data_IF_072675875552
#
_entry.id   IF_072675875552
#
_cell.length_a   1.000
_cell.length_b   1.000
_cell.length_c   1.000
_cell.angle_alpha   90.00
_cell.angle_beta   90.00
_cell.angle_gamma   90.00
#
_symmetry.space_group_name_H-M   'P 1'
#
loop_
_entity.id
_entity.type
_entity.pdbx_description
1 polymer ?
#
# COMPACT_ATOMS: atom_id res chain seq x y z
N UNK A 1 17.75 2.73 20.50
CA UNK A 1 17.12 3.56 19.23
C UNK A 1 17.23 2.37 18.32
N UNK A 2 16.30 1.75 17.46
CA UNK A 2 16.82 0.83 16.29
C UNK A 2 17.44 1.24 15.41
N UNK A 3 17.96 0.48 14.56
CA UNK A 3 17.89 0.98 12.83
C UNK A 3 17.12 1.59 12.34
N UNK A 4 15.51 1.50 12.19
CA UNK A 4 14.42 1.54 11.77
C UNK A 4 14.26 3.31 11.76
N UNK A 5 13.89 3.15 13.64
CA UNK A 5 14.17 4.69 13.94
C UNK A 5 15.57 5.42 13.35
N UNK A 6 16.37 4.93 13.38
CA UNK A 6 17.52 6.05 12.93
C UNK A 6 17.55 6.45 11.45
N UNK A 7 17.31 5.50 10.60
CA UNK A 7 16.94 5.86 8.86
C UNK A 7 15.75 6.61 8.94
N UNK A 8 15.08 6.31 9.75
CA UNK A 8 13.43 7.40 9.51
C UNK A 8 13.63 8.80 10.17
N UNK A 9 14.29 8.62 11.47
CA UNK A 9 14.87 10.29 11.87
C UNK A 9 15.69 11.13 11.57
N UNK A 10 16.35 10.09 10.99
CA UNK A 10 17.24 10.89 9.61
C UNK A 10 16.64 11.88 8.30
N UNK A 11 15.45 10.97 8.40
CA UNK A 11 14.87 11.70 6.46
C UNK A 11 13.89 12.80 7.73
N UNK A 12 13.38 12.48 8.57
CA UNK A 12 12.50 13.57 9.47
C UNK A 12 13.43 14.89 9.63
N UNK A 13 14.50 14.79 9.96
CA UNK A 13 15.43 15.61 10.44
C UNK A 13 15.65 16.58 9.00
N UNK A 14 16.18 16.29 8.01
CA UNK A 14 16.48 16.25 6.55
C UNK A 14 14.95 17.51 6.11
N UNK A 15 13.69 16.46 5.81
CA UNK A 15 12.88 17.16 5.77
C UNK A 15 12.60 18.72 6.35
N UNK A 16 12.87 18.64 7.81
CA UNK A 16 12.72 19.67 8.87
C UNK A 16 13.53 20.64 8.36
N UNK A 17 15.06 20.51 8.00
CA UNK A 17 16.15 21.45 7.84
C UNK A 17 16.52 21.90 6.21
N UNK A 18 15.92 21.36 5.59
CA UNK A 18 16.19 21.33 3.94
C UNK A 18 15.13 21.18 3.16
N UNK A 19 13.59 21.21 3.62
CA UNK A 19 12.55 20.95 2.99
C UNK A 19 12.10 22.16 2.47
N UNK A 20 11.03 22.42 1.44
CA UNK A 20 10.30 23.45 0.77
C UNK A 20 8.92 22.85 1.62
N UNK A 21 8.38 24.14 2.06
CA UNK A 21 7.21 24.88 2.51
C UNK A 21 6.29 24.87 1.31
N UNK A 22 5.24 24.22 0.92
CA UNK A 22 4.14 24.29 0.45
C UNK A 22 2.95 23.95 0.70
N UNK A 23 1.58 24.77 -0.34
CA UNK A 23 0.31 24.14 0.10
C UNK A 23 0.04 22.77 -0.45
N UNK A 24 -0.84 22.20 0.15
CA UNK A 24 -1.59 21.07 0.00
C UNK A 24 -3.17 20.99 -0.23
N UNK A 25 -3.85 19.70 -1.12
CA UNK A 25 -5.19 19.80 -0.73
C UNK A 25 -5.57 19.91 0.85
N UNK A 26 -5.40 19.71 1.86
CA UNK A 26 -6.39 19.30 2.88
C UNK A 26 -6.05 21.09 3.05
N UNK A 27 -5.24 22.25 2.70
CA UNK A 27 -5.25 23.27 3.51
C UNK A 27 -4.54 23.47 4.67
N UNK A 28 -3.68 22.25 5.44
CA UNK A 28 -2.65 22.69 5.98
C UNK A 28 -1.51 23.05 5.54
N UNK A 29 -1.00 23.01 4.42
CA UNK A 29 0.32 23.04 3.99
C UNK A 29 1.36 21.70 4.40
N UNK A 30 2.52 21.85 4.07
CA UNK A 30 3.46 20.53 4.15
C UNK A 30 5.01 21.17 3.79
N UNK A 31 5.68 20.35 4.68
CA UNK A 31 7.18 20.55 4.18
C UNK A 31 7.51 19.42 3.67
N UNK A 32 8.41 19.61 2.55
CA UNK A 32 8.61 18.12 1.75
C UNK A 32 10.27 18.25 1.08
N UNK A 33 10.78 17.25 0.92
CA UNK A 33 11.74 16.98 0.01
C UNK A 33 11.48 15.67 -1.67
N UNK A 34 11.81 15.65 -2.10
CA UNK A 34 11.47 14.87 -3.86
C UNK A 34 12.60 14.03 -3.92
N UNK A 35 12.83 12.31 -3.86
CA UNK A 35 13.39 11.59 -4.42
C UNK A 35 14.21 10.79 -3.13
N UNK A 36 13.48 10.76 -1.98
CA UNK A 36 13.86 10.35 -0.99
C UNK A 36 14.16 8.35 -0.80
N UNK A 37 14.62 8.30 -0.16
CA UNK A 37 14.90 6.36 -0.04
C UNK A 37 15.11 6.19 1.30
N UNK A 38 14.65 5.04 2.00
CA UNK A 38 14.73 4.56 3.19
C UNK A 38 15.33 3.34 3.45
N UNK A 39 16.08 2.82 3.47
CA UNK A 39 17.10 1.05 3.93
C UNK A 39 16.80 0.43 5.50
N UNK A 40 16.29 -0.52 5.41
CA UNK A 40 15.72 -1.34 6.41
C UNK A 40 16.78 -2.65 6.26
N UNK A 41 17.93 -2.83 6.67
CA UNK A 41 18.69 -4.05 6.56
C UNK A 41 18.10 -5.06 7.82
N UNK A 42 18.28 -6.61 7.05
CA UNK A 42 18.34 -7.43 7.91
C UNK A 42 16.77 -8.04 8.64
N UNK A 43 15.69 -7.46 7.68
CA UNK A 43 14.27 -8.38 7.86
C UNK A 43 14.54 -9.76 7.87
N UNK A 44 14.13 -10.07 9.19
CA UNK A 44 14.51 -11.30 9.43
C UNK A 44 15.37 -11.87 10.49
N UNK A 45 15.76 -11.28 10.98
CA UNK A 45 16.49 -10.63 12.78
C UNK A 45 16.10 -9.87 13.57
N UNK A 46 15.09 -8.94 12.79
CA UNK A 46 14.68 -7.36 13.40
C UNK A 46 13.39 -7.06 12.41
N UNK A 47 12.33 -6.78 13.28
CA UNK A 47 10.76 -6.25 12.61
C UNK A 47 11.11 -4.44 12.50
N UNK A 48 11.16 -3.82 11.81
CA UNK A 48 11.44 -2.17 11.51
C UNK A 48 10.18 -2.07 11.81
N UNK A 49 9.90 -1.47 12.77
CA UNK A 49 8.85 -0.77 14.09
C UNK A 49 9.78 -0.04 14.08
N UNK A 50 9.01 1.26 14.58
CA UNK A 50 9.56 2.50 15.73
C UNK A 50 9.31 1.89 16.69
N UNK A 51 10.49 2.84 17.64
CA UNK A 51 10.56 2.48 19.30
C UNK A 51 10.19 3.84 19.57
N UNK A 52 10.67 4.38 19.24
CA UNK A 52 10.48 6.00 19.51
C UNK A 52 8.84 6.41 19.58
N UNK A 53 8.02 5.68 18.99
CA UNK A 53 6.50 6.36 19.19
C UNK A 53 5.68 4.78 19.23
N UNK A 54 4.89 4.71 20.05
CA UNK A 54 4.00 3.24 20.24
C UNK A 54 3.36 2.99 18.81
N UNK A 55 3.38 2.11 17.69
CA UNK A 55 2.83 2.09 16.64
C UNK A 55 1.58 0.70 17.10
N UNK A 56 0.52 1.32 16.78
CA UNK A 56 -0.72 0.57 16.86
C UNK A 56 -0.77 -0.64 16.07
N UNK A 57 0.16 -1.61 16.14
CA UNK A 57 0.35 -2.65 15.52
C UNK A 57 -0.93 -3.56 14.95
N UNK A 58 -1.92 -3.68 15.69
CA UNK A 58 -3.69 -4.56 15.11
C UNK A 58 -4.12 -4.12 14.12
N UNK A 59 -3.92 -2.56 13.87
CA UNK A 59 -4.68 -1.87 12.69
C UNK A 59 -3.97 -2.10 11.14
N UNK A 60 -2.51 -1.90 11.37
CA UNK A 60 -1.78 -2.22 10.45
C UNK A 60 -1.95 -3.85 9.74
N UNK A 61 -1.89 -4.49 10.65
CA UNK A 61 -2.22 -5.79 10.26
C UNK A 61 -3.28 -6.23 9.61
N UNK A 62 -4.37 -5.70 10.50
CA UNK A 62 -6.17 -5.81 9.90
C UNK A 62 -6.27 -5.01 8.46
N UNK A 63 -5.70 -3.89 8.46
CA UNK A 63 -5.47 -3.32 6.95
C UNK A 63 -4.68 -4.13 5.84
N UNK A 64 -3.96 -4.89 5.72
CA UNK A 64 -3.18 -5.46 5.08
C UNK A 64 -3.35 -7.26 4.95
N UNK A 65 -4.32 -7.60 6.04
CA UNK A 65 -5.10 -8.76 5.80
C UNK A 65 -5.90 -8.20 4.70
N UNK A 66 -7.18 -7.35 4.59
CA UNK A 66 -7.95 -6.78 3.83
C UNK A 66 -7.65 -6.05 3.04
N UNK A 67 -6.45 -5.85 2.18
CA UNK A 67 -5.92 -5.82 1.54
C UNK A 67 -5.60 -7.23 0.80
N UNK A 68 -4.84 -8.09 1.19
CA UNK A 68 -4.78 -9.26 0.85
C UNK A 68 -6.27 -10.47 0.64
N UNK A 69 -7.12 -9.88 1.10
CA UNK A 69 -8.26 -10.54 0.84
C UNK A 69 -9.40 -10.07 -0.13
N UNK A 70 -8.67 -8.49 -1.07
CA UNK A 70 -8.91 -8.50 -1.81
C UNK A 70 -9.93 -7.60 -1.45
N UNK A 71 -10.73 -7.18 -0.45
CA UNK A 71 -11.65 -6.17 0.03
C UNK A 71 -11.52 -4.71 -0.46
N UNK A 72 -12.87 -4.07 -0.74
CA UNK A 72 -13.38 -2.74 -0.69
C UNK A 72 -14.41 -2.63 -0.17
N UNK A 73 -15.01 -3.14 1.11
CA UNK A 73 -15.31 -2.56 2.04
C UNK A 73 -15.39 -2.34 3.69
N UNK A 74 -15.29 -1.24 3.87
CA UNK A 74 -14.83 -1.46 5.55
C UNK A 74 -15.26 -2.24 6.72
N UNK A 75 -16.58 -2.31 6.29
CA UNK A 75 -17.37 -3.26 7.51
C UNK A 75 -16.42 -4.16 8.08
N UNK A 76 -15.67 -4.90 8.02
CA UNK A 76 -14.48 -6.38 7.72
C UNK A 76 -13.50 -5.34 9.04
N UNK A 77 -13.26 -4.09 8.72
CA UNK A 77 -12.18 -3.22 9.36
C UNK A 77 -12.93 -2.77 10.50
N UNK A 78 -14.05 -2.25 10.84
CA UNK A 78 -14.68 -2.11 11.82
C UNK A 78 -15.22 -2.67 13.07
N UNK A 79 -15.66 -4.14 12.04
CA UNK A 79 -15.75 -5.24 13.28
C UNK A 79 -14.60 -5.78 13.77
N UNK A 80 -13.13 -6.00 13.25
CA UNK A 80 -12.09 -5.56 13.97
C UNK A 80 -11.52 -4.79 14.83
N UNK A 81 -12.55 -3.02 14.77
CA UNK A 81 -12.14 -2.12 15.77
C UNK A 81 -11.63 -0.97 14.89
N UNK A 82 -11.80 -1.21 13.61
CA UNK A 82 -10.59 -0.30 13.03
C UNK A 82 -10.85 0.68 11.79
N UNK A 83 -11.11 2.04 12.48
CA UNK A 83 -11.60 3.21 11.44
C UNK A 83 -11.09 3.80 10.45
N UNK A 84 -9.57 3.08 10.07
CA UNK A 84 -8.69 3.96 9.02
C UNK A 84 -9.01 4.67 7.93
N UNK A 85 -10.24 3.60 7.46
CA UNK A 85 -10.49 3.94 6.10
C UNK A 85 -12.03 4.80 6.48
N UNK A 86 -12.67 4.73 7.09
CA UNK A 86 -14.21 5.67 7.90
C UNK A 86 -14.40 6.91 7.05
N UNK A 87 -13.49 7.72 7.02
CA UNK A 87 -13.63 9.36 6.04
C UNK A 87 -13.08 8.95 4.64
N UNK A 88 -13.41 7.59 3.69
CA UNK A 88 -13.10 7.52 2.46
C UNK A 88 -14.27 6.99 1.95
N UNK A 89 -15.21 6.00 3.07
CA UNK A 89 -15.84 4.96 2.72
C UNK A 89 -17.26 5.69 2.14
N UNK A 90 -17.71 5.27 1.21
CA UNK A 90 -19.44 5.55 0.80
C UNK A 90 -20.48 5.13 2.12
N UNK A 91 -21.93 5.69 1.94
CA UNK A 91 -23.00 5.45 2.88
C UNK A 91 -22.53 3.85 3.29
N UNK A 92 -22.10 3.30 2.23
CA UNK A 92 -22.35 1.52 2.33
C UNK A 92 -21.41 0.81 2.85
N UNK A 93 -20.38 1.45 3.18
CA UNK A 93 -18.84 1.06 3.40
C UNK A 93 -17.77 0.86 2.35
N UNK A 94 -18.17 0.75 1.32
CA UNK A 94 -17.57 0.44 0.34
C UNK A 94 -16.26 1.48 -0.50
N UNK A 95 -14.97 1.70 -0.30
CA UNK A 95 -14.14 2.39 -0.64
C UNK A 95 -13.80 2.49 -2.11
N UNK A 96 -14.37 1.86 -2.87
CA UNK A 96 -14.10 1.23 -4.18
C UNK A 96 -13.23 0.60 -4.90
N UNK A 97 -12.26 0.26 -5.76
CA UNK A 97 -11.75 -0.15 -6.51
C UNK A 97 -10.23 0.08 -5.90
N UNK A 98 -9.68 0.04 -4.81
CA UNK A 98 -8.28 0.14 -3.93
C UNK A 98 -7.40 -0.93 -3.63
N UNK A 99 -6.28 -1.03 -3.09
CA UNK A 99 -5.71 -1.71 -3.25
C UNK A 99 -5.90 -3.27 -3.41
N UNK A 100 -6.59 -3.81 -2.62
CA UNK A 100 -7.16 -5.19 -2.14
C UNK A 100 -7.60 -5.59 -3.85
N UNK A 101 -8.44 -5.02 -4.12
CA UNK A 101 -8.74 -4.84 -5.11
C UNK A 101 -7.79 -5.18 -6.51
N UNK A 102 -7.26 -4.17 -6.65
CA UNK A 102 -6.35 -3.98 -7.55
C UNK A 102 -5.20 -5.40 -7.45
N UNK A 103 -4.74 -5.70 -6.59
CA UNK A 103 -4.23 -6.89 -6.17
C UNK A 103 -4.80 -7.98 -6.43
N UNK A 104 -6.35 -8.47 -6.18
CA UNK A 104 -6.57 -9.66 -6.63
C UNK A 104 -7.44 -10.08 -7.57
N UNK A 105 -7.91 -8.53 -8.44
CA UNK A 105 -8.49 -8.19 -8.63
C UNK A 105 -8.55 -7.74 -10.14
N UNK A 106 -7.93 -6.91 -10.77
CA UNK A 106 -6.93 -6.16 -11.55
C UNK A 106 -8.00 -6.68 -12.87
N UNK A 107 -8.77 -5.41 -13.50
CA UNK A 107 -9.36 -4.97 -14.42
C UNK A 107 -8.61 -5.87 -15.65
N UNK A 108 -8.66 -7.01 -16.32
CA UNK A 108 -8.42 -7.22 -17.49
C UNK A 108 -9.23 -6.55 -18.68
N UNK A 109 -8.60 -6.18 -20.07
CA UNK A 109 -9.47 -5.90 -20.89
C UNK A 109 -8.92 -6.17 -22.12
N UNK A 110 -9.39 -7.28 -22.85
CA UNK A 110 -8.71 -7.84 -24.22
C UNK A 110 -9.47 -7.24 -25.47
N UNK A 111 -8.61 -7.05 -26.56
CA UNK A 111 -8.96 -6.47 -28.22
C UNK A 111 -9.31 -8.28 -28.31
N UNK A 112 -10.60 -8.43 -29.23
CA UNK A 112 -10.70 -9.29 -29.95
C UNK A 112 -11.18 -8.88 -31.38
N UNK A 113 -11.43 -9.94 -32.27
CA UNK A 113 -12.25 -9.49 -33.53
C UNK A 113 -13.39 -8.96 -33.36
N UNK A 114 -13.96 -8.71 -32.43
CA UNK A 114 -15.80 -8.23 -32.30
C UNK A 114 -15.21 -6.43 -31.74
N UNK A 115 -13.97 -6.39 -30.78
CA UNK A 115 -13.96 -5.40 -30.28
C UNK A 115 -13.07 -5.45 -28.97
N UNK A 116 -13.33 -4.20 -27.85
CA UNK A 116 -12.98 -4.68 -26.65
C UNK A 116 -13.74 -5.62 -25.63
N UNK A 117 -13.36 -6.28 -25.03
CA UNK A 117 -14.00 -7.17 -24.14
C UNK A 117 -13.57 -7.47 -22.62
N UNK A 118 -14.10 -7.28 -21.80
CA UNK A 118 -13.71 -7.26 -20.33
C UNK A 118 -13.27 -9.29 -19.80
N UNK A 119 -12.37 -9.03 -20.03
CA UNK A 119 -11.75 -10.96 -19.52
C UNK A 119 -11.37 -11.37 -18.18
N UNK A 120 -11.24 -13.00 -17.68
CA UNK A 120 -11.15 -12.83 -16.37
C UNK A 120 -9.83 -11.70 -15.93
N UNK A 121 -10.25 -11.59 -14.50
CA UNK A 121 -9.45 -10.38 -14.15
C UNK A 121 -8.13 -11.26 -13.40
N UNK A 122 -6.93 -9.89 -13.16
CA UNK A 122 -5.81 -10.76 -13.23
C UNK A 122 -5.96 -10.39 -11.79
N UNK A 123 -5.41 -11.77 -11.28
CA UNK A 123 -4.88 -11.68 -9.38
C UNK A 123 -3.09 -11.59 -9.69
N UNK A 124 -2.73 -10.32 -9.21
CA UNK A 124 -1.29 -10.24 -9.38
C UNK A 124 -0.78 -10.94 -8.02
N UNK A 125 -1.05 -11.19 -7.13
CA UNK A 125 -0.58 -11.19 -5.85
C UNK A 125 -0.18 -13.05 -6.23
N UNK A 126 -1.27 -13.74 -6.67
CA UNK A 126 -1.26 -15.40 -6.79
C UNK A 126 0.04 -14.93 -7.47
N UNK A 127 -0.15 -14.32 -9.22
CA UNK A 127 1.39 -14.70 -10.11
C UNK A 127 2.53 -14.27 -9.37
N UNK A 128 2.56 -13.34 -8.79
CA UNK A 128 4.03 -13.27 -8.10
C UNK A 128 4.30 -14.34 -7.25
N UNK A 129 3.25 -14.80 -6.09
CA UNK A 129 3.89 -15.93 -5.27
C UNK A 129 4.14 -17.41 -6.68
N UNK A 130 3.63 -17.66 -7.57
CA UNK A 130 3.97 -18.40 -8.53
C UNK A 130 5.50 -18.28 -9.35
N UNK A 131 5.71 -17.03 -9.66
CA UNK A 131 6.86 -16.85 -9.81
C UNK A 131 7.85 -17.09 -8.97
N UNK A 132 8.04 -16.21 -7.43
CA UNK A 132 8.69 -16.32 -6.30
C UNK A 132 9.13 -18.48 -6.10
N UNK A 133 7.80 -18.84 -6.54
CA UNK A 133 8.21 -20.53 -6.63
C UNK A 133 8.81 -21.25 -7.65
N UNK A 134 8.57 -20.61 -8.88
CA UNK A 134 8.81 -20.92 -10.33
C UNK A 134 10.14 -20.71 -10.86
N UNK A 135 10.05 -19.03 -10.76
CA UNK A 135 11.21 -18.61 -11.23
C UNK A 135 11.50 -17.27 -10.85
N UNK A 136 12.66 -17.72 -9.45
CA UNK A 136 12.60 -16.75 -8.59
C UNK A 136 13.73 -15.29 -9.44
N UNK A 137 14.35 -15.93 -10.29
CA UNK A 137 15.11 -14.70 -11.09
C UNK A 137 14.45 -13.79 -11.38
N UNK A 138 13.19 -13.72 -12.11
CA UNK A 138 12.28 -13.03 -12.50
C UNK A 138 12.42 -11.76 -12.01
N UNK A 139 13.00 -10.90 -13.58
CA UNK A 139 12.92 -9.23 -13.19
C UNK A 139 11.45 -8.57 -13.17
N UNK A 140 10.14 -9.31 -12.91
CA UNK A 140 9.02 -8.99 -13.40
C UNK A 140 7.89 -9.30 -12.47
N UNK A 141 8.52 -9.91 -11.11
CA UNK A 141 7.53 -9.87 -9.89
C UNK A 141 7.47 -8.40 -9.47
N UNK A 142 6.57 -7.76 -10.02
CA UNK A 142 5.70 -6.43 -9.62
C UNK A 142 3.94 -7.22 -9.19
N UNK A 143 3.70 -6.02 -8.46
CA UNK A 143 2.21 -5.88 -7.93
C UNK A 143 1.70 -4.58 -7.91
N UNK A 144 1.48 -3.73 -8.74
CA UNK A 144 0.49 -2.68 -8.89
C UNK A 144 -0.69 -2.13 -8.53
N UNK A 145 -1.03 -1.23 -7.64
CA UNK A 145 -2.55 -0.62 -7.32
C UNK A 145 -2.52 0.58 -8.14
N UNK A 146 -1.57 0.95 -9.14
CA UNK A 146 -1.86 2.32 -9.89
C UNK A 146 -2.63 1.87 -11.02
N UNK A 147 -3.56 1.73 -11.02
CA UNK A 147 -4.67 1.56 -12.73
C UNK A 147 -5.49 3.03 -12.63
N UNK A 148 -4.80 3.20 -14.39
CA UNK A 148 -5.48 4.20 -14.88
C UNK A 148 -6.61 4.56 -15.48
N UNK A 149 -7.29 3.64 -16.02
CA UNK A 149 -8.44 3.27 -16.42
C UNK A 149 -9.18 3.55 -15.83
#
# INVERSE_FOLDING_TARGET
MNPADTEYLKLLSRILTEGFDMPDRTGTGRRSLFGEQLKFEEIGKQFPILTTKRIWFKGVMEELFWFLRGETNTTSLQDAGVHIWDAWAAEDGDVGPVYGYQWRRWPNVERDANGWRVSKPIDQLAQVIEQIKANPWSRRMVISAWNVA
#
